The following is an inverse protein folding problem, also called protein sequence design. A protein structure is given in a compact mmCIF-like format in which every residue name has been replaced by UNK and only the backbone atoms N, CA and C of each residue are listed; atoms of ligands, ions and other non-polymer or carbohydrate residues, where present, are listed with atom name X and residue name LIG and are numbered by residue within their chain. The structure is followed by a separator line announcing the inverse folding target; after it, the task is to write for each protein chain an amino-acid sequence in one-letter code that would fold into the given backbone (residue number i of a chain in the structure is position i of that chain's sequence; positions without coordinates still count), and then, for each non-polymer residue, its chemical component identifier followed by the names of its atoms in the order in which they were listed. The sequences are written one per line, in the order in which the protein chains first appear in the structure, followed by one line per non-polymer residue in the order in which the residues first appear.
data_IF_575842119704
#
_entry.id   IF_575842119704
#
_cell.length_a   1.000
_cell.length_b   1.000
_cell.length_c   1.000
_cell.angle_alpha   90.00
_cell.angle_beta   90.00
_cell.angle_gamma   90.00
#
_symmetry.space_group_name_H-M   'P 1'
#
loop_
_entity.id
_entity.type
_entity.pdbx_description
1 polymer ?
#
# COMPACT_ATOMS: atom_id res chain seq x y z
N UNK A 1 17.74 15.39 -27.17
CA UNK A 1 18.04 14.44 -26.16
C UNK A 1 16.89 14.57 -25.19
N UNK A 2 15.69 13.35 -25.06
CA UNK A 2 14.29 13.56 -24.70
C UNK A 2 14.66 12.51 -23.75
N UNK A 3 14.89 13.21 -22.01
CA UNK A 3 14.81 12.12 -20.99
C UNK A 3 13.51 12.31 -20.73
N UNK A 4 13.45 11.20 -20.61
CA UNK A 4 12.01 10.35 -20.61
C UNK A 4 11.67 10.31 -18.32
N UNK A 5 11.23 11.28 -17.66
CA UNK A 5 11.50 10.55 -16.38
C UNK A 5 9.82 10.74 -16.11
N UNK A 6 9.56 9.22 -15.69
CA UNK A 6 7.97 8.90 -15.35
C UNK A 6 6.98 9.37 -16.14
N UNK A 7 6.46 8.25 -16.87
CA UNK A 7 5.11 8.70 -17.43
C UNK A 7 4.19 7.54 -17.71
N UNK A 8 4.16 6.51 -17.56
CA UNK A 8 2.81 5.34 -17.64
C UNK A 8 2.26 4.95 -16.29
N UNK A 9 2.79 5.31 -14.99
CA UNK A 9 2.20 4.77 -13.62
C UNK A 9 1.06 5.70 -13.26
N UNK A 10 -0.46 5.11 -12.81
CA UNK A 10 -1.04 5.54 -12.11
C UNK A 10 -0.79 5.70 -10.30
N UNK A 11 -1.56 6.95 -10.38
CA UNK A 11 -1.59 7.37 -9.12
C UNK A 11 -2.58 6.60 -8.26
N UNK A 12 -1.76 5.85 -7.03
CA UNK A 12 -2.84 4.64 -6.26
C UNK A 12 -2.84 5.82 -4.72
N UNK A 13 -4.55 5.68 -4.70
CA UNK A 13 -4.91 6.53 -3.40
C UNK A 13 -6.08 5.52 -2.48
N UNK A 14 -6.24 6.14 -1.60
CA UNK A 14 -6.60 5.07 -0.41
C UNK A 14 -7.05 5.61 0.82
N UNK A 15 -8.10 5.05 1.56
CA UNK A 15 -7.93 5.57 3.27
C UNK A 15 -8.26 4.18 3.96
N UNK A 16 -7.20 3.70 4.62
CA UNK A 16 -7.39 2.92 5.85
C UNK A 16 -8.36 3.66 7.05
N UNK A 17 -9.06 3.13 7.30
CA UNK A 17 -10.29 2.97 8.34
C UNK A 17 -10.24 1.81 9.42
N UNK A 18 -10.02 2.34 10.87
CA UNK A 18 -9.96 1.31 12.03
C UNK A 18 -11.33 1.00 11.92
N UNK A 19 -11.69 -0.39 12.29
CA UNK A 19 -12.92 -1.05 12.39
C UNK A 19 -12.34 -2.01 13.90
N UNK A 20 -12.35 -1.13 15.41
CA UNK A 20 -11.93 -1.56 16.37
C UNK A 20 -12.72 -0.94 17.26
N UNK A 21 -13.83 -1.69 18.66
CA UNK A 21 -13.94 -1.33 20.22
C UNK A 21 -13.99 0.11 19.84
N UNK A 22 -14.75 0.76 20.61
CA UNK A 22 -14.76 2.05 20.99
C UNK A 22 -13.19 1.97 21.99
N UNK A 23 -12.77 3.26 21.47
CA UNK A 23 -11.29 3.54 22.44
C UNK A 23 -10.21 2.87 21.99
N UNK A 24 -9.55 2.58 21.36
CA UNK A 24 -8.90 1.85 20.13
C UNK A 24 -8.43 2.61 18.74
N UNK A 25 -7.45 3.68 19.39
CA UNK A 25 -7.14 5.13 18.72
C UNK A 25 -5.44 4.63 18.36
N UNK A 26 -5.57 4.79 17.08
CA UNK A 26 -4.47 4.81 16.04
C UNK A 26 -3.72 5.93 15.71
N UNK A 27 -2.40 6.05 15.99
CA UNK A 27 -1.99 7.25 15.26
C UNK A 27 -1.37 6.75 13.68
N UNK A 28 -2.09 7.14 12.56
CA UNK A 28 -1.46 6.64 11.48
C UNK A 28 0.12 7.06 11.26
N UNK A 29 0.04 8.44 11.72
CA UNK A 29 1.33 8.98 11.32
C UNK A 29 3.10 8.40 11.75
N UNK A 30 2.34 7.49 13.38
CA UNK A 30 3.30 7.02 13.64
C UNK A 30 3.58 5.57 13.28
N UNK A 31 2.47 5.05 12.68
CA UNK A 31 2.64 2.97 11.95
C UNK A 31 3.57 3.51 11.18
N UNK A 32 3.58 1.87 10.59
CA UNK A 32 4.27 1.93 9.47
C UNK A 32 3.37 2.17 8.18
N UNK A 33 4.26 2.84 7.14
CA UNK A 33 3.70 3.21 6.04
C UNK A 33 3.26 1.86 4.95
N UNK A 34 2.00 2.37 4.33
CA UNK A 34 1.56 1.35 3.66
C UNK A 34 2.50 1.14 2.63
N UNK A 35 2.72 -0.44 2.14
CA UNK A 35 3.67 -0.95 1.46
C UNK A 35 2.87 -1.37 0.22
N UNK A 36 3.10 -1.39 -0.59
CA UNK A 36 2.43 -1.95 -1.99
C UNK A 36 3.66 -3.05 -2.80
N UNK A 37 3.14 -4.28 -3.10
CA UNK A 37 4.40 -5.03 -3.68
C UNK A 37 3.64 -5.36 -4.88
N UNK A 38 4.12 -5.78 -6.16
CA UNK A 38 3.85 -6.43 -7.17
C UNK A 38 3.93 -7.97 -6.83
N UNK A 39 2.46 -8.58 -7.21
CA UNK A 39 2.20 -9.78 -6.82
C UNK A 39 2.85 -10.26 -8.12
N UNK A 40 3.56 -11.48 -7.87
CA UNK A 40 4.13 -12.04 -9.24
C UNK A 40 2.91 -13.10 -9.71
N UNK A 41 2.39 -12.41 -10.91
CA UNK A 41 1.36 -12.83 -11.29
C UNK A 41 1.92 -14.35 -11.73
N UNK A 42 0.91 -15.58 -11.22
CA UNK A 42 1.29 -16.79 -11.22
C UNK A 42 0.37 -16.80 -12.68
N UNK A 43 0.58 -15.92 -14.13
CA UNK A 43 0.60 -16.34 -15.03
C UNK A 43 0.74 -17.29 -16.41
N UNK A 44 0.43 -18.68 -15.90
CA UNK A 44 1.18 -19.88 -17.07
C UNK A 44 1.58 -19.51 -18.55
N UNK A 45 1.28 -18.41 -19.11
CA UNK A 45 1.02 -18.01 -20.43
C UNK A 45 2.41 -17.33 -20.37
N UNK A 46 2.88 -16.53 -19.53
CA UNK A 46 4.29 -15.29 -19.92
C UNK A 46 5.37 -16.26 -19.67
N UNK A 47 5.33 -17.69 -19.30
CA UNK A 47 6.94 -17.90 -19.13
C UNK A 47 7.57 -18.58 -19.92
N UNK A 48 7.79 -17.64 -20.75
CA UNK A 48 8.84 -17.42 -22.24
C UNK A 48 8.92 -15.97 -22.76
N UNK A 49 9.11 -15.27 -22.31
CA UNK A 49 9.97 -13.85 -21.88
C UNK A 49 10.39 -12.78 -21.32
N UNK A 50 11.99 -13.18 -21.06
CA UNK A 50 12.61 -12.19 -20.09
C UNK A 50 12.53 -12.38 -18.92
N UNK A 51 13.14 -11.86 -18.02
CA UNK A 51 13.22 -11.43 -16.91
C UNK A 51 12.50 -10.03 -16.56
N UNK A 52 11.41 -10.06 -16.00
CA UNK A 52 10.36 -8.84 -16.00
C UNK A 52 11.06 -8.03 -14.93
N UNK A 53 11.40 -6.88 -15.40
CA UNK A 53 12.33 -5.79 -14.38
C UNK A 53 11.89 -5.65 -13.65
N UNK A 54 10.38 -5.32 -13.70
CA UNK A 54 9.75 -5.12 -12.28
C UNK A 54 8.97 -5.84 -11.36
N UNK A 55 9.99 -7.08 -11.32
CA UNK A 55 9.86 -7.90 -10.32
C UNK A 55 9.46 -7.65 -8.96
N UNK A 56 10.50 -6.44 -8.66
CA UNK A 56 11.06 -5.73 -7.23
C UNK A 56 10.14 -4.78 -7.17
N UNK A 57 9.18 -4.35 -8.01
CA UNK A 57 8.64 -2.90 -8.00
C UNK A 57 7.86 -3.13 -6.22
N UNK A 58 8.71 -2.12 -5.27
CA UNK A 58 7.66 -2.17 -4.12
C UNK A 58 7.80 -0.83 -3.96
N UNK A 59 6.35 -0.15 -3.88
CA UNK A 59 6.44 1.41 -2.92
C UNK A 59 6.03 1.11 -1.94
N UNK A 60 6.08 2.67 -1.21
CA UNK A 60 5.94 2.72 -0.06
C UNK A 60 5.03 3.90 0.12
N UNK A 61 3.79 4.08 0.92
CA UNK A 61 3.15 5.46 1.30
C UNK A 61 2.95 5.55 2.70
N UNK A 62 3.67 6.68 3.43
CA UNK A 62 3.04 7.19 4.61
C UNK A 62 1.66 7.67 4.82
N UNK A 63 0.76 7.24 5.80
CA UNK A 63 -0.55 7.31 6.11
C UNK A 63 -0.69 8.97 6.87
N UNK A 64 -1.75 10.11 6.83
CA UNK A 64 -1.94 11.16 6.91
C UNK A 64 -2.79 10.63 8.13
N UNK A 65 -3.10 12.10 9.14
CA UNK A 65 -3.67 11.72 10.48
C UNK A 65 -5.06 10.78 10.24
N UNK A 66 -5.96 10.99 9.26
CA UNK A 66 -7.32 10.31 8.03
C UNK A 66 -7.07 9.14 8.28
N UNK A 67 -5.58 8.99 8.04
CA UNK A 67 -4.96 7.21 7.56
C UNK A 67 -5.26 7.23 5.87
N UNK A 68 -5.57 8.55 5.43
CA UNK A 68 -4.90 8.45 3.50
C UNK A 68 -3.72 8.29 3.29
N UNK A 69 -3.13 7.21 2.23
CA UNK A 69 -2.23 7.80 1.49
C UNK A 69 -2.12 7.33 0.21
N UNK A 70 -0.68 7.91 -0.48
CA UNK A 70 -0.84 8.28 -1.76
C UNK A 70 0.26 7.73 -2.33
N UNK A 71 0.29 7.02 -3.51
CA UNK A 71 1.59 6.06 -3.90
C UNK A 71 1.48 7.09 -5.25
N UNK A 72 2.82 7.85 -5.50
CA UNK A 72 2.72 8.07 -7.12
C UNK A 72 3.75 7.14 -7.90
N UNK A 73 3.21 7.46 -9.35
CA UNK A 73 3.41 6.78 -10.88
C UNK A 73 3.87 4.93 -10.40
N UNK A 74 2.38 4.76 -10.28
CA UNK A 74 2.77 3.07 -9.80
C UNK A 74 2.42 2.30 -11.52
N UNK A 75 3.35 1.63 -12.10
CA UNK A 75 2.65 0.69 -13.36
C UNK A 75 1.75 -0.27 -13.51
N UNK A 76 1.29 -0.11 -14.74
CA UNK A 76 0.25 -1.22 -14.65
C UNK A 76 0.63 -2.48 -14.31
N UNK A 77 -0.36 -3.14 -13.42
CA UNK A 77 -0.34 -4.93 -12.90
C UNK A 77 -1.09 -4.95 -11.79
N UNK A 78 -1.02 -6.29 -11.35
CA UNK A 78 -1.26 -6.61 -9.29
C UNK A 78 -0.20 -6.57 -8.42
N UNK A 79 -0.76 -5.64 -7.55
CA UNK A 79 -0.29 -5.67 -6.38
C UNK A 79 -0.95 -6.05 -4.89
N UNK A 80 -0.36 -6.42 -4.37
CA UNK A 80 -0.61 -6.47 -2.55
C UNK A 80 0.01 -5.27 -1.86
N UNK A 81 -1.14 -4.39 -1.22
CA UNK A 81 -1.35 -3.62 -0.48
C UNK A 81 -1.01 -4.44 0.73
N UNK A 82 -0.09 -3.87 1.52
CA UNK A 82 -0.15 -4.04 3.06
C UNK A 82 -0.25 -3.54 4.18
N UNK A 83 -0.90 -2.79 4.85
CA UNK A 83 -0.80 -2.24 5.83
C UNK A 83 -0.45 -2.50 7.32
N UNK A 84 -0.17 -2.24 7.96
CA UNK A 84 0.25 -2.91 9.92
C UNK A 84 -0.30 -2.27 10.07
N UNK A 85 -0.99 -2.47 10.74
CA UNK A 85 -1.79 -1.42 12.28
C UNK A 85 -1.21 -1.47 13.54
N UNK A 86 -0.01 -0.57 14.18
CA UNK A 86 0.87 -0.70 14.91
C UNK A 86 0.22 -0.46 16.55
N UNK A 87 0.28 -0.69 17.94
CA UNK A 87 0.13 -0.30 18.71
C UNK A 87 0.62 1.48 18.93
N UNK A 88 0.04 2.50 19.60
CA UNK A 88 1.05 3.71 20.06
C UNK A 88 2.50 3.14 20.40
N UNK A 89 3.23 3.70 20.38
CA UNK A 89 4.86 3.29 20.67
C UNK A 89 4.96 3.84 22.35
N UNK A 90 5.08 2.75 22.84
CA UNK A 90 5.56 3.16 24.11
C UNK A 90 6.77 3.52 24.52
N UNK A 91 6.37 4.65 25.26
CA UNK A 91 7.52 5.94 25.22
C UNK A 91 8.97 5.24 25.64
N UNK A 92 8.99 4.04 26.22
CA UNK A 92 10.14 3.70 26.41
C UNK A 92 10.87 2.85 25.76
N UNK A 93 10.63 2.78 23.99
CA UNK A 93 10.89 1.56 23.32
C UNK A 93 10.29 2.10 22.20
N UNK A 94 12.82 2.35 21.42
CA UNK A 94 12.41 3.05 20.04
C UNK A 94 11.87 1.79 19.16
N UNK A 95 11.03 2.08 18.01
CA UNK A 95 10.28 1.42 17.08
C UNK A 95 8.76 1.47 16.63
N UNK A 96 8.46 1.09 16.12
CA UNK A 96 6.93 0.86 15.89
C UNK A 96 6.21 0.08 16.94
N UNK A 97 5.06 0.67 17.98
CA UNK A 97 4.62 -0.24 18.83
C UNK A 97 4.03 -1.86 18.24
N UNK A 98 3.44 -2.29 18.89
CA UNK A 98 3.23 -3.63 18.57
C UNK A 98 2.24 -3.59 17.67
N UNK A 99 2.34 -4.79 16.68
CA UNK A 99 1.45 -4.80 15.80
C UNK A 99 0.08 -5.26 16.62
N UNK A 100 -0.84 -4.75 15.84
CA UNK A 100 -2.83 -5.06 16.58
C UNK A 100 -3.11 -5.46 15.35
N UNK A 101 -2.87 -5.40 14.20
CA UNK A 101 -3.45 -5.97 13.57
C UNK A 101 -2.69 -5.72 11.82
N UNK A 102 -2.86 -6.62 10.81
CA UNK A 102 -2.60 -6.24 9.38
C UNK A 102 -3.96 -6.38 8.19
N UNK A 103 -4.10 -5.51 7.48
CA UNK A 103 -4.76 -5.57 6.31
C UNK A 103 -4.24 -5.54 4.94
N UNK A 104 -4.34 -6.70 4.07
CA UNK A 104 -4.28 -6.79 2.73
C UNK A 104 -5.10 -7.08 1.43
N UNK A 105 -4.69 -6.37 1.22
CA UNK A 105 -5.83 -5.93 -0.63
C UNK A 105 -4.70 -6.13 -1.21
N UNK A 106 -5.63 -7.13 -2.20
CA UNK A 106 -5.11 -7.05 -3.73
C UNK A 106 -5.59 -5.67 -4.87
N UNK A 107 -4.63 -5.13 -5.47
CA UNK A 107 -5.26 -3.87 -5.96
C UNK A 107 -4.62 -3.73 -7.98
N UNK A 108 -5.57 -3.91 -8.40
CA UNK A 108 -5.05 -3.69 -9.90
C UNK A 108 -4.73 -2.74 -10.35
N UNK A 109 -3.91 -2.13 -10.58
CA UNK A 109 -3.69 -0.98 -11.75
C UNK A 109 -3.65 -1.42 -13.25
N UNK A 110 -4.94 -0.81 -13.74
CA UNK A 110 -5.49 -0.81 -15.05
C UNK A 110 -4.11 -0.48 -15.86
N UNK A 111 -3.89 -1.07 -17.58
CA UNK A 111 -3.09 -0.35 -18.18
C UNK A 111 -3.86 0.89 -18.52
N UNK A 112 -2.86 1.46 -18.48
CA UNK A 112 -3.67 3.70 -19.27
C UNK A 112 -2.68 4.35 -19.07
N UNK A 113 -2.66 5.22 -19.94
CA UNK A 113 -1.57 6.56 -20.49
C UNK A 113 -2.20 7.97 -19.42
N UNK A 114 -3.60 7.80 -18.96
CA UNK A 114 -4.37 8.60 -18.29
C UNK A 114 -3.64 8.64 -16.69
N UNK A 115 -3.31 10.07 -16.36
CA UNK A 115 -2.91 10.33 -14.97
C UNK A 115 -3.95 10.09 -13.98
N UNK A 116 -5.29 9.24 -14.27
CA UNK A 116 -6.28 8.81 -13.70
C UNK A 116 -5.92 8.63 -12.40
N UNK A 117 -6.42 8.89 -11.37
CA UNK A 117 -5.85 7.62 -9.43
C UNK A 117 -6.89 6.98 -9.80
N UNK A 118 -6.26 5.37 -9.48
CA UNK A 118 -6.63 4.51 -9.13
C UNK A 118 -7.36 4.45 -7.53
N UNK A 119 -8.26 4.56 -7.26
CA UNK A 119 -9.24 4.99 -5.71
C UNK A 119 -9.55 3.64 -5.10
N UNK A 120 -8.94 3.29 -4.06
CA UNK A 120 -9.19 2.62 -3.73
C UNK A 120 -10.53 2.08 -2.47
N UNK A 121 -10.47 3.50 -2.20
CA UNK A 121 -11.80 3.93 -1.39
C UNK A 121 -10.93 3.58 0.32
N UNK A 122 -12.44 3.42 1.31
CA UNK A 122 -12.05 3.27 2.41
C UNK A 122 -11.73 1.98 2.27
N UNK A 123 -10.15 1.31 3.31
CA UNK A 123 -10.11 0.11 3.69
C UNK A 123 -9.99 -0.06 4.81
N UNK A 124 -11.29 -0.81 5.52
CA UNK A 124 -11.36 -1.82 6.66
C UNK A 124 -10.33 -2.22 7.02
N UNK A 125 -9.28 -1.83 8.28
CA UNK A 125 -8.63 -2.54 8.80
C UNK A 125 -9.55 -3.14 10.53
N UNK A 126 -8.79 -4.18 10.24
CA UNK A 126 -9.55 -4.62 11.64
C UNK A 126 -8.35 -5.38 12.55
N UNK A 127 -8.34 -4.58 13.91
CA UNK A 127 -7.03 -4.90 15.28
C UNK A 127 -7.66 -6.47 16.11
N UNK A 128 -6.53 -7.15 15.72
CA UNK A 128 -6.90 -8.37 16.98
C UNK A 128 -6.87 -8.11 18.15
N UNK A 129 -8.09 -7.60 18.54
CA UNK A 129 -8.17 -7.05 20.25
C UNK A 129 -7.64 -8.83 21.15
N UNK A 130 -6.99 -7.75 21.81
CA UNK A 130 -6.13 -9.37 23.47
C UNK A 130 -7.12 -9.48 23.86
#
# INVERSE_FOLDING_TARGET
MEVRIGGKGHPVVGRVVLKAAPGAHVDWRQNQPATMERTQGFNPLQKHVGQDPHQYDRFAASLDKDGRFRVDDVSPGHYELTVTIDAPPVSNQPGPGNELGRVKVFVDVPEGDDDAPVNLGEIEAEVKGR
#
